data_IF_025052085144
#
_entry.id   IF_025052085144
#
_cell.length_a   1.000
_cell.length_b   1.000
_cell.length_c   1.000
_cell.angle_alpha   90.00
_cell.angle_beta   90.00
_cell.angle_gamma   90.00
#
_symmetry.space_group_name_H-M   'P 1'
#
loop_
_entity.id
_entity.type
_entity.pdbx_description
1 polymer ?
#
# COMPACT_ATOMS: atom_id res chain seq x y z
N UNK A 1 -3.81 -6.56 -7.91
CA UNK A 1 -4.95 -5.94 -8.36
C UNK A 1 -4.99 -5.98 -9.97
N UNK A 2 -4.25 -6.47 -10.76
CA UNK A 2 -4.12 -7.43 -12.27
C UNK A 2 -4.51 -6.02 -13.35
N UNK A 3 -4.41 -4.79 -12.69
CA UNK A 3 -5.15 -3.90 -13.81
C UNK A 3 -4.06 -2.48 -13.50
N UNK A 4 -4.10 -1.52 -14.61
CA UNK A 4 -2.93 -0.17 -13.95
C UNK A 4 -3.86 0.83 -13.31
N UNK A 5 -3.19 1.25 -12.65
CA UNK A 5 -3.66 2.39 -11.53
C UNK A 5 -4.57 3.05 -11.86
N UNK A 6 -4.75 3.83 -12.96
CA UNK A 6 -5.95 4.61 -13.85
C UNK A 6 -7.14 3.50 -14.49
N UNK A 7 -6.85 2.57 -13.97
CA UNK A 7 -8.29 1.70 -14.32
C UNK A 7 -9.09 1.60 -13.37
N UNK A 8 -8.47 1.22 -12.13
CA UNK A 8 -9.06 1.24 -10.84
C UNK A 8 -9.31 2.40 -9.98
N UNK A 9 -8.75 3.76 -9.93
CA UNK A 9 -9.00 5.00 -9.47
C UNK A 9 -8.59 6.01 -10.43
N UNK A 10 -10.11 6.91 -10.06
CA UNK A 10 -9.89 8.39 -10.84
C UNK A 10 -8.88 9.21 -10.61
N UNK A 11 -8.46 9.20 -9.50
CA UNK A 11 -7.29 10.13 -9.23
C UNK A 11 -6.48 9.19 -8.22
N UNK A 12 -4.89 9.08 -8.56
CA UNK A 12 -3.99 8.06 -7.38
C UNK A 12 -2.82 9.57 -7.06
N UNK A 13 -2.38 9.52 -6.06
CA UNK A 13 -1.20 10.66 -6.07
C UNK A 13 0.28 9.45 -5.86
N UNK A 14 1.18 9.48 -6.82
CA UNK A 14 2.01 9.05 -6.76
C UNK A 14 3.28 8.82 -5.38
N UNK A 15 2.88 10.21 -5.01
CA UNK A 15 3.90 10.58 -3.41
C UNK A 15 3.17 10.36 -2.48
N UNK A 16 3.72 9.36 -1.71
CA UNK A 16 3.45 8.61 -0.50
C UNK A 16 2.95 9.64 0.92
N UNK A 17 1.77 9.97 1.35
CA UNK A 17 1.39 10.67 2.55
C UNK A 17 2.37 10.39 3.56
N UNK A 18 2.60 8.91 3.78
CA UNK A 18 2.84 8.50 4.71
C UNK A 18 3.74 7.23 4.87
N UNK A 19 4.17 6.93 5.62
CA UNK A 19 4.97 5.86 5.68
C UNK A 19 4.69 4.58 6.99
N UNK A 20 4.14 3.86 6.41
CA UNK A 20 3.30 2.68 7.41
C UNK A 20 4.37 1.48 7.34
N UNK A 21 4.66 0.64 8.52
CA UNK A 21 5.50 -0.21 8.85
C UNK A 21 5.53 -1.61 7.41
N UNK A 22 4.43 -1.93 7.03
CA UNK A 22 5.00 -2.72 5.70
C UNK A 22 4.91 -2.37 4.54
N UNK A 23 3.85 -1.20 4.67
CA UNK A 23 3.72 -0.19 3.30
C UNK A 23 3.44 1.05 3.44
N UNK A 24 3.10 1.55 2.16
CA UNK A 24 3.07 3.24 1.71
C UNK A 24 2.14 3.61 1.66
N UNK A 25 1.48 4.75 2.20
CA UNK A 25 0.21 5.19 2.31
C UNK A 25 -0.31 6.57 1.23
N UNK A 26 -1.29 5.89 0.18
CA UNK A 26 -1.44 7.01 -0.80
C UNK A 26 -2.93 7.81 -1.13
N UNK A 27 -2.98 8.48 -1.25
CA UNK A 27 -4.24 9.40 -1.85
C UNK A 27 -4.95 8.79 -2.61
N UNK A 28 -5.73 8.62 -2.79
CA UNK A 28 -6.83 8.18 -4.20
C UNK A 28 -8.09 8.87 -4.35
N UNK A 29 -8.84 8.86 -5.59
CA UNK A 29 -10.22 9.25 -5.23
C UNK A 29 -10.73 7.71 -6.50
N UNK A 30 -12.05 7.36 -6.05
CA UNK A 30 -12.65 6.32 -6.73
C UNK A 30 -13.26 7.43 -7.98
N UNK A 31 -13.63 6.38 -9.07
CA UNK A 31 -14.29 6.78 -9.73
C UNK A 31 -16.03 7.18 -9.98
N UNK A 32 -16.37 6.98 -8.44
CA UNK A 32 -17.25 7.21 -7.85
C UNK A 32 -17.44 8.58 -7.04
N UNK A 33 -16.12 9.15 -7.25
CA UNK A 33 -15.77 10.56 -6.56
C UNK A 33 -15.29 10.40 -5.03
N UNK A 34 -15.66 9.42 -4.57
CA UNK A 34 -14.90 8.98 -2.79
C UNK A 34 -13.87 9.27 -3.09
N UNK A 35 -13.15 9.54 -1.82
CA UNK A 35 -11.48 9.52 -1.65
C UNK A 35 -11.53 8.61 -0.48
N UNK A 36 -10.35 8.16 -1.13
CA UNK A 36 -9.72 6.55 -0.78
C UNK A 36 -8.34 7.02 -0.02
N UNK A 37 -7.89 6.02 0.49
CA UNK A 37 -6.31 5.60 1.30
C UNK A 37 -5.99 4.71 0.80
N UNK A 38 -5.08 4.26 0.11
CA UNK A 38 -4.42 2.91 -0.53
C UNK A 38 -3.15 2.38 0.17
N UNK A 39 -2.91 1.57 0.59
CA UNK A 39 -2.14 1.07 1.34
C UNK A 39 -1.19 0.15 -0.30
N UNK A 40 0.03 0.27 -0.18
CA UNK A 40 0.80 -0.40 -1.07
C UNK A 40 2.15 -0.79 0.15
N UNK A 41 1.62 -2.16 -0.13
CA UNK A 41 2.65 -3.33 0.39
C UNK A 41 4.41 -2.64 -0.48
N UNK A 42 5.30 -2.92 0.87
CA UNK A 42 6.74 -2.45 0.18
C UNK A 42 7.25 -3.69 -0.07
N UNK A 43 7.95 -3.50 -1.48
CA UNK A 43 8.64 -4.77 -2.67
C UNK A 43 9.03 -5.03 -1.06
N UNK A 44 9.33 -6.50 -1.69
CA UNK A 44 10.38 -7.51 -0.67
C UNK A 44 9.85 -7.66 0.87
N UNK A 45 8.83 -7.17 1.09
CA UNK A 45 7.94 -7.17 2.63
C UNK A 45 8.15 -8.64 3.52
N UNK A 46 8.08 -9.63 2.62
CA UNK A 46 7.44 -10.76 2.74
C UNK A 46 8.82 -11.47 4.18
N UNK A 47 10.17 -11.74 3.60
CA UNK A 47 11.34 -11.88 4.18
C UNK A 47 11.28 -11.20 5.65
N UNK A 48 11.02 -9.76 5.51
CA UNK A 48 11.26 -8.97 6.75
C UNK A 48 10.13 -9.33 7.90
N UNK A 49 8.84 -9.76 7.45
CA UNK A 49 7.76 -10.28 8.42
C UNK A 49 8.13 -11.60 8.51
N UNK A 50 8.81 -12.59 7.70
CA UNK A 50 9.04 -13.60 8.46
C UNK A 50 9.86 -13.84 9.49
N UNK A 51 10.80 -13.31 9.34
CA UNK A 51 12.20 -12.87 10.09
C UNK A 51 11.40 -12.18 11.59
N UNK A 52 10.78 -11.14 11.70
CA UNK A 52 10.07 -10.64 12.62
C UNK A 52 9.27 -11.54 13.77
N UNK A 53 8.61 -12.34 12.93
CA UNK A 53 7.60 -13.23 13.63
C UNK A 53 8.60 -14.32 14.01
N UNK A 54 10.24 -14.83 13.43
CA UNK A 54 10.93 -15.72 13.82
C UNK A 54 11.49 -15.31 15.12
N UNK A 55 11.83 -13.63 15.42
CA UNK A 55 12.26 -13.54 16.77
C UNK A 55 11.31 -13.27 17.96
N UNK A 56 9.76 -13.67 17.60
CA UNK A 56 9.09 -13.53 18.91
C UNK A 56 8.82 -15.16 19.39
N UNK A 57 9.80 -16.39 18.76
CA UNK A 57 9.82 -17.79 19.24
C UNK A 57 11.20 -18.38 19.93
N UNK A 58 11.61 -16.87 20.07
CA UNK A 58 13.23 -17.52 20.22
C UNK A 58 13.69 -16.60 21.72
#
# INVERSE_FOLDING_TARGET
LGKPVGELFAAFEPQPLASASVAQVHAATLHSGERAVVKVLRPDIEPVIRQDIALMYT
#
